data_IF_188777193432
#
_entry.id   IF_188777193432
#
_cell.length_a   1.000
_cell.length_b   1.000
_cell.length_c   1.000
_cell.angle_alpha   90.00
_cell.angle_beta   90.00
_cell.angle_gamma   90.00
#
_symmetry.space_group_name_H-M   'P 1'
#
loop_
_entity.id
_entity.type
_entity.pdbx_description
1 polymer ?
#
# COMPACT_ATOMS: atom_id res chain seq x y z
N UNK A 1 18.45 -19.30 7.44
CA UNK A 1 17.24 -18.52 6.80
C UNK A 1 17.02 -18.54 5.67
N UNK A 2 16.10 -18.95 5.21
CA UNK A 2 15.44 -18.21 3.58
C UNK A 2 15.40 -16.48 3.34
N UNK A 3 16.44 -16.29 2.79
CA UNK A 3 17.11 -14.82 2.30
C UNK A 3 15.46 -14.11 1.96
N UNK A 4 14.68 -15.17 1.40
CA UNK A 4 13.36 -14.55 0.16
C UNK A 4 12.61 -14.15 1.32
N UNK A 5 12.46 -14.76 1.91
CA UNK A 5 11.07 -14.38 3.34
C UNK A 5 11.80 -13.17 4.23
N UNK A 6 12.54 -12.19 4.00
CA UNK A 6 13.39 -11.10 4.68
C UNK A 6 12.62 -9.77 4.22
N UNK A 7 12.11 -8.93 4.61
CA UNK A 7 12.33 -7.37 3.78
C UNK A 7 13.46 -7.05 3.89
N UNK A 8 13.41 -6.45 2.15
CA UNK A 8 14.61 -5.23 2.44
C UNK A 8 14.50 -3.74 2.72
N UNK A 9 13.36 -3.65 3.16
CA UNK A 9 13.26 -2.36 3.87
C UNK A 9 12.41 -2.28 5.11
N UNK A 10 12.30 -2.06 5.73
CA UNK A 10 11.85 -1.94 7.21
C UNK A 10 10.98 -0.50 7.27
N UNK A 11 9.59 -0.23 8.04
CA UNK A 11 9.41 1.07 8.41
C UNK A 11 8.22 0.76 9.79
N UNK A 12 7.98 1.87 10.51
CA UNK A 12 7.31 1.91 11.72
C UNK A 12 5.71 1.68 11.14
N UNK A 13 5.37 2.56 9.79
CA UNK A 13 4.39 2.79 9.36
C UNK A 13 4.27 2.84 8.06
N UNK A 14 3.43 2.53 7.04
CA UNK A 14 3.06 2.25 5.55
C UNK A 14 3.82 4.30 5.24
N UNK A 15 2.76 5.28 5.77
CA UNK A 15 3.04 6.66 5.74
C UNK A 15 4.35 6.85 5.41
N UNK A 16 4.69 6.44 6.36
CA UNK A 16 6.85 6.90 6.84
C UNK A 16 7.24 6.44 5.44
N UNK A 17 7.03 5.49 4.68
CA UNK A 17 7.22 5.41 3.21
C UNK A 17 7.52 6.04 2.52
N UNK A 18 8.64 7.06 2.12
CA UNK A 18 8.54 8.16 1.63
C UNK A 18 8.99 7.93 -0.34
N UNK A 19 8.07 8.22 -0.80
CA UNK A 19 7.49 8.24 -2.49
C UNK A 19 8.90 8.06 -3.07
N UNK A 20 9.91 9.16 -2.57
CA UNK A 20 11.14 9.31 -3.48
C UNK A 20 12.12 8.45 -3.03
N UNK A 21 12.42 7.84 -2.04
CA UNK A 21 12.76 6.64 -1.68
C UNK A 21 12.45 5.15 -2.85
N UNK A 22 11.21 5.03 -3.07
CA UNK A 22 10.78 4.23 -4.07
C UNK A 22 11.30 4.39 -5.43
N UNK A 23 11.18 5.78 -5.87
CA UNK A 23 11.62 6.58 -7.24
C UNK A 23 13.17 5.84 -7.30
N UNK A 24 14.46 6.54 -6.41
CA UNK A 24 15.35 5.85 -6.27
C UNK A 24 16.01 4.17 -6.12
N UNK A 25 15.15 3.73 -5.99
CA UNK A 25 14.92 2.62 -6.04
C UNK A 25 14.44 1.89 -7.12
N UNK A 26 14.01 2.76 -8.05
CA UNK A 26 13.50 2.30 -9.47
C UNK A 26 12.24 1.28 -9.64
N UNK A 27 11.59 1.68 -8.58
CA UNK A 27 9.98 0.88 -8.40
C UNK A 27 9.55 1.38 -8.86
N UNK A 28 8.11 0.78 -9.91
CA UNK A 28 7.09 1.05 -10.88
C UNK A 28 5.90 1.08 -10.49
N UNK A 29 5.56 0.18 -9.48
CA UNK A 29 4.46 -0.30 -8.98
C UNK A 29 4.48 -0.40 -7.97
N UNK A 30 3.14 -0.90 -7.32
CA UNK A 30 3.52 -1.37 -5.51
C UNK A 30 2.01 -2.28 -5.48
N UNK A 31 2.32 -3.20 -5.06
CA UNK A 31 1.58 -4.04 -4.53
C UNK A 31 0.99 -4.04 -3.49
N UNK A 32 0.00 -3.81 -2.54
CA UNK A 32 -0.72 -3.53 -1.70
C UNK A 32 -1.83 -4.78 -0.73
N UNK A 33 -1.35 -4.55 0.32
CA UNK A 33 -2.39 -5.77 0.86
C UNK A 33 -3.34 -4.67 1.40
N UNK A 34 -4.57 -4.93 2.28
CA UNK A 34 -5.91 -4.61 2.19
C UNK A 34 -6.05 -4.28 4.16
N UNK A 35 -6.51 -5.13 4.58
CA UNK A 35 -6.64 -5.32 6.01
C UNK A 35 -5.21 -5.11 7.08
N UNK A 36 -5.70 -4.02 8.13
CA UNK A 36 -4.38 -3.61 8.34
C UNK A 36 -3.05 -3.56 7.96
N UNK A 37 -3.24 -2.99 6.83
CA UNK A 37 -2.31 -2.10 6.07
C UNK A 37 -2.70 -0.70 5.60
N UNK A 38 -3.50 -1.00 4.29
CA UNK A 38 -4.45 0.13 4.19
C UNK A 38 -5.71 0.75 4.33
N UNK A 39 -6.24 -0.41 4.78
CA UNK A 39 -7.34 -0.07 6.16
C UNK A 39 -7.68 -0.83 7.35
N UNK A 40 -7.88 -0.61 8.52
CA UNK A 40 -8.31 -0.90 9.91
C UNK A 40 -9.16 -2.06 9.08
N UNK A 41 -9.42 -3.52 8.83
CA UNK A 41 -10.11 -4.73 9.23
C UNK A 41 -11.46 -4.33 9.19
N UNK A 42 -12.59 -2.91 10.34
CA UNK A 42 -13.73 -3.62 10.70
C UNK A 42 -14.20 -1.83 9.32
N UNK A 43 -12.97 -1.18 8.75
CA UNK A 43 -13.63 -0.19 8.12
C UNK A 43 -13.15 -0.20 6.70
N UNK A 44 -14.40 0.64 6.34
CA UNK A 44 -14.28 0.56 4.40
C UNK A 44 -13.62 1.78 3.93
N UNK A 45 -13.13 2.79 5.14
CA UNK A 45 -12.41 4.05 4.96
C UNK A 45 -11.37 3.66 5.66
N UNK A 46 -10.04 4.43 4.39
CA UNK A 46 -8.28 4.53 4.74
C UNK A 46 -8.40 5.88 5.63
N UNK A 47 -7.46 5.98 6.65
CA UNK A 47 -7.66 7.42 7.03
C UNK A 47 -7.07 8.28 5.97
N UNK A 48 -7.34 9.86 6.04
CA UNK A 48 -6.31 10.62 5.62
C UNK A 48 -5.31 10.56 4.93
N UNK A 49 -4.12 10.59 6.04
CA UNK A 49 -3.06 10.37 5.52
C UNK A 49 -2.75 9.00 4.71
N UNK A 50 -3.33 7.79 4.67
CA UNK A 50 -3.00 6.89 3.87
C UNK A 50 -4.06 7.08 2.14
N UNK A 51 -4.36 8.25 2.47
CA UNK A 51 -5.28 8.31 1.11
C UNK A 51 -4.43 9.43 0.41
N UNK A 52 -3.64 10.73 1.28
CA UNK A 52 -2.99 11.27 0.70
C UNK A 52 -1.42 10.90 0.17
N UNK A 53 -1.05 10.12 0.95
CA UNK A 53 -0.19 8.79 0.81
C UNK A 53 -0.21 7.65 -0.63
N UNK A 54 -1.11 7.26 -0.84
CA UNK A 54 -1.57 7.35 -2.21
C UNK A 54 -2.09 7.98 -3.26
N UNK A 55 -2.34 9.01 -2.82
CA UNK A 55 -2.70 10.20 -3.83
C UNK A 55 -1.19 10.51 -4.46
N UNK A 56 -0.08 10.84 -3.54
CA UNK A 56 0.97 10.86 -3.80
C UNK A 56 1.90 9.92 -4.99
N UNK A 57 1.85 8.94 -4.34
CA UNK A 57 2.26 7.97 -5.10
C UNK A 57 1.45 7.96 -6.51
N UNK A 58 0.73 7.48 -6.82
CA UNK A 58 -0.57 8.23 -8.23
C UNK A 58 0.26 9.13 -8.98
N UNK A 59 -0.01 10.11 -8.09
CA UNK A 59 1.31 11.83 -8.78
C UNK A 59 2.16 11.82 -9.66
N UNK A 60 2.62 10.65 -9.16
CA UNK A 60 4.65 10.63 -9.53
C UNK A 60 4.38 9.52 -10.26
N UNK A 61 3.72 8.96 -10.59
CA UNK A 61 3.20 8.04 -11.66
C UNK A 61 3.53 6.48 -11.36
N UNK A 62 3.18 6.13 -10.11
CA UNK A 62 3.55 4.53 -9.45
C UNK A 62 2.17 3.93 -9.99
N UNK A 63 1.87 2.78 -10.27
CA UNK A 63 0.91 1.74 -10.90
C UNK A 63 0.95 1.32 -9.55
N UNK A 64 -0.64 1.31 -8.60
CA UNK A 64 -1.03 0.70 -7.64
C UNK A 64 -1.81 -0.08 -7.90
N UNK A 65 -1.55 -1.68 -6.74
CA UNK A 65 -2.56 -2.88 -7.37
C UNK A 65 -2.71 -3.43 -5.71
N UNK A 66 -4.53 -3.78 -5.56
CA UNK A 66 -4.64 -4.55 -4.04
C UNK A 66 -4.52 -5.93 -4.47
N UNK A 67 -3.42 -6.54 -3.47
CA UNK A 67 -3.43 -7.66 -3.19
C UNK A 67 -4.21 -8.34 -2.32
N UNK A 68 -5.31 -9.14 -2.04
CA UNK A 68 -5.20 -9.63 -0.86
C UNK A 68 -6.13 -11.04 -0.95
N UNK A 69 -6.31 -11.63 0.50
CA UNK A 69 -6.66 -12.98 0.83
C UNK A 69 -8.52 -12.90 0.72
N UNK A 70 -8.85 -11.94 0.82
CA UNK A 70 -10.67 -11.12 1.18
C UNK A 70 -11.32 -11.71 -0.05
N UNK A 71 -12.55 -11.53 0.02
CA UNK A 71 -13.54 -11.62 -0.67
C UNK A 71 -13.36 -10.36 -1.91
N UNK A 72 -13.73 -10.39 -3.31
CA UNK A 72 -13.92 -9.38 -4.13
C UNK A 72 -15.10 -8.26 -3.66
N UNK A 73 -15.64 -8.77 -2.86
CA UNK A 73 -16.89 -7.51 -1.71
C UNK A 73 -16.54 -6.59 -1.15
N UNK A 74 -15.46 -7.64 0.09
CA UNK A 74 -14.60 -6.79 0.06
C UNK A 74 -13.76 -5.52 -0.02
N UNK A 75 -12.61 -6.49 -1.16
CA UNK A 75 -11.96 -5.50 -2.31
C UNK A 75 -12.20 -4.53 -2.36
N UNK A 76 -13.83 -4.64 -3.00
CA UNK A 76 -14.46 -4.02 -3.97
C UNK A 76 -15.18 -2.87 -3.30
N UNK A 77 -15.69 -2.94 -1.55
CA UNK A 77 -15.46 -1.76 -1.15
C UNK A 77 -15.09 -0.72 -0.92
N UNK A 78 -13.78 -1.13 -0.69
CA UNK A 78 -12.17 0.07 -0.94
C UNK A 78 -11.82 0.24 -1.75
N UNK A 79 -11.35 -0.49 -2.70
CA UNK A 79 -11.12 -0.44 -4.11
C UNK A 79 -11.58 0.17 -5.16
N UNK A 80 -11.11 1.98 -5.30
CA UNK A 80 -11.87 3.06 -6.53
C UNK A 80 -12.26 4.08 -5.47
N UNK A 81 -11.88 4.63 -3.82
CA UNK A 81 -11.90 5.51 -3.27
C UNK A 81 -10.32 6.06 -3.87
#
# INVERSE_FOLDING_TARGET
>A
MLKILYPKLYAPSLVEIEPELLEKLGLKGILLDLDNTIVSRDSNRYSEEVGEWLGELRARGFRLGIVSNNSRQRVGAVAGL
#
